data_IF_090395527446
#
_entry.id   IF_090395527446
#
_cell.length_a   1.000
_cell.length_b   1.000
_cell.length_c   1.000
_cell.angle_alpha   90.00
_cell.angle_beta   90.00
_cell.angle_gamma   90.00
#
_symmetry.space_group_name_H-M   'P 1'
#
loop_
_entity.id
_entity.type
_entity.pdbx_description
1 polymer ?
#
# COMPACT_ATOMS: atom_id res chain seq x y z
N UNK A 1 -7.77 -18.12 20.29
CA UNK A 1 -7.77 -17.77 19.77
C UNK A 1 -7.43 -17.61 18.84
N UNK A 2 -7.33 -17.10 18.60
CA UNK A 2 -7.01 -16.26 17.53
C UNK A 2 -6.51 -15.83 17.66
N UNK A 3 -5.53 -15.77 16.30
CA UNK A 3 -4.37 -14.97 15.98
C UNK A 3 -4.96 -13.96 16.33
N UNK A 4 -3.97 -12.56 16.40
CA UNK A 4 -3.81 -11.47 16.14
C UNK A 4 -3.91 -11.20 14.59
N UNK A 5 -3.14 -12.34 13.48
CA UNK A 5 -2.82 -11.81 12.07
C UNK A 5 -4.28 -11.96 11.51
N UNK A 6 -4.44 -11.01 10.47
CA UNK A 6 -5.50 -10.79 9.74
C UNK A 6 -5.22 -11.83 8.30
N UNK A 7 -6.66 -12.90 8.28
CA UNK A 7 -5.93 -13.73 6.80
C UNK A 7 -6.11 -12.97 5.55
N UNK A 8 -5.79 -13.67 5.04
CA UNK A 8 -5.83 -13.25 3.30
C UNK A 8 -7.33 -13.22 2.82
N UNK A 9 -8.32 -13.76 3.45
CA UNK A 9 -9.59 -13.69 3.08
C UNK A 9 -10.08 -12.33 3.81
N UNK A 10 -9.58 -12.06 4.72
CA UNK A 10 -10.44 -11.08 6.06
C UNK A 10 -10.01 -9.34 5.17
N UNK A 11 -8.15 -9.58 4.55
CA UNK A 11 -7.71 -8.33 3.87
C UNK A 11 -7.96 -7.97 2.86
N UNK A 12 -8.68 -9.28 1.76
CA UNK A 12 -9.45 -8.69 0.64
C UNK A 12 -10.35 -8.17 0.74
N UNK A 13 -11.09 -8.47 1.82
CA UNK A 13 -12.68 -7.75 2.19
C UNK A 13 -12.40 -6.38 2.16
N UNK A 14 -11.21 -5.72 3.04
CA UNK A 14 -10.71 -4.38 3.72
C UNK A 14 -10.16 -3.57 2.10
N UNK A 15 -10.35 -4.18 1.14
CA UNK A 15 -9.23 -3.34 -0.01
C UNK A 15 -10.51 -2.57 -0.48
N UNK A 16 -10.00 -1.55 -0.74
CA UNK A 16 -11.00 -0.45 -1.36
C UNK A 16 -10.13 0.66 -2.27
N UNK A 17 -10.99 1.44 -2.95
CA UNK A 17 -10.11 2.60 -3.88
C UNK A 17 -9.92 4.25 -3.29
N UNK A 18 -8.92 4.77 -3.20
CA UNK A 18 -9.33 5.98 -2.31
C UNK A 18 -8.45 6.87 -3.39
N UNK A 19 -8.68 8.17 -3.32
CA UNK A 19 -8.11 9.30 -4.14
C UNK A 19 -6.86 9.72 -3.28
N UNK A 20 -5.42 10.22 -4.19
CA UNK A 20 -4.50 11.26 -3.23
C UNK A 20 -4.92 12.00 -2.28
N UNK A 21 -5.46 13.14 -2.47
CA UNK A 21 -5.95 13.71 -1.79
C UNK A 21 -6.45 13.32 -0.73
N UNK A 22 -6.97 12.03 -0.78
CA UNK A 22 -7.42 11.68 0.83
C UNK A 22 -6.23 10.92 1.23
N UNK A 23 -5.74 10.35 1.21
CA UNK A 23 -4.42 9.76 1.45
C UNK A 23 -3.32 10.99 2.24
N UNK A 24 -3.39 11.81 1.69
CA UNK A 24 -2.03 12.91 1.58
C UNK A 24 -1.45 13.04 3.38
N UNK A 25 -3.05 13.16 4.12
CA UNK A 25 -2.50 13.23 5.57
C UNK A 25 -1.93 11.84 6.51
N UNK A 26 -1.92 10.66 5.89
CA UNK A 26 -1.45 9.46 6.13
C UNK A 26 0.59 9.88 6.08
N UNK A 27 0.14 10.49 4.70
CA UNK A 27 1.31 10.28 4.15
C UNK A 27 2.51 11.04 5.19
N UNK A 28 1.70 12.51 5.96
CA UNK A 28 2.62 13.21 6.49
C UNK A 28 3.05 12.85 8.12
N UNK A 29 2.81 11.49 8.45
CA UNK A 29 2.76 10.45 9.19
C UNK A 29 3.83 9.73 9.36
N UNK A 30 3.99 9.40 7.89
CA UNK A 30 5.20 8.56 7.31
C UNK A 30 4.85 7.11 7.41
N UNK A 31 3.07 6.71 7.20
CA UNK A 31 2.66 5.57 7.44
C UNK A 31 2.37 4.95 6.09
N UNK A 32 1.92 5.92 4.44
CA UNK A 32 1.79 5.60 3.10
C UNK A 32 3.17 4.39 3.03
N UNK A 33 2.67 3.26 2.56
CA UNK A 33 3.78 2.31 1.70
C UNK A 33 3.56 1.66 0.14
N UNK A 34 3.78 2.31 -0.60
CA UNK A 34 3.82 2.24 -2.04
C UNK A 34 4.19 0.72 -1.89
N UNK A 35 3.31 -0.01 -2.90
CA UNK A 35 3.13 -1.53 -3.31
C UNK A 35 3.16 -1.38 -4.88
N UNK A 36 4.48 -2.11 -5.21
CA UNK A 36 4.02 -2.08 -6.84
C UNK A 36 3.72 -3.44 -7.57
N UNK A 37 3.07 -2.64 -8.68
CA UNK A 37 2.10 -3.45 -9.31
C UNK A 37 2.02 -4.95 -9.78
N UNK A 38 3.26 -5.14 -9.55
CA UNK A 38 3.40 -6.44 -9.98
C UNK A 38 3.52 -7.61 -8.74
N UNK A 39 3.18 -6.78 -7.27
CA UNK A 39 3.03 -7.51 -6.19
C UNK A 39 1.11 -7.44 -5.79
N UNK A 40 0.60 -8.40 -5.60
CA UNK A 40 -0.32 -8.62 -4.93
C UNK A 40 -1.22 -7.43 -3.92
N UNK A 41 -1.19 -6.41 -3.60
CA UNK A 41 -2.08 -5.90 -2.38
C UNK A 41 -2.08 -6.82 -1.28
N UNK A 42 -3.15 -7.53 -1.46
CA UNK A 42 -2.93 -8.75 -0.41
C UNK A 42 -2.11 -9.42 0.07
N UNK A 43 -1.58 -10.19 -0.79
CA UNK A 43 -0.22 -10.85 -0.15
C UNK A 43 0.97 -9.48 0.66
N UNK A 44 0.56 -8.37 -0.04
CA UNK A 44 1.37 -7.23 0.78
C UNK A 44 1.17 -6.83 2.20
N UNK A 45 -0.31 -6.86 1.92
CA UNK A 45 -0.68 -6.25 3.39
C UNK A 45 -1.20 -7.59 4.15
N UNK A 46 -0.76 -9.14 3.87
CA UNK A 46 -0.75 -10.52 4.64
C UNK A 46 0.58 -10.11 5.12
N UNK A 47 1.76 -10.22 4.40
CA UNK A 47 3.12 -10.00 5.40
C UNK A 47 3.21 -9.25 5.95
N UNK A 48 3.06 -8.02 5.93
CA UNK A 48 3.26 -6.84 6.40
C UNK A 48 2.42 -7.33 8.02
N UNK A 49 1.30 -7.36 7.83
CA UNK A 49 0.45 -8.01 9.78
C UNK A 49 0.53 -9.33 9.91
N UNK A 50 1.13 -10.04 9.27
CA UNK A 50 1.59 -11.48 10.25
C UNK A 50 3.11 -11.20 10.56
N UNK A 51 3.73 -9.83 10.18
CA UNK A 51 5.12 -9.47 10.78
C UNK A 51 6.16 -10.47 10.34
N UNK A 52 6.15 -10.82 8.78
CA UNK A 52 6.77 -11.95 8.64
C UNK A 52 8.05 -11.11 7.82
N UNK A 53 9.34 -10.65 9.07
CA UNK A 53 10.01 -9.54 8.57
C UNK A 53 11.36 -10.33 7.32
N UNK A 54 11.36 -11.67 6.95
CA UNK A 54 12.11 -12.22 6.13
C UNK A 54 11.39 -11.76 4.34
N UNK A 55 10.06 -11.92 4.46
CA UNK A 55 9.53 -11.43 3.78
C UNK A 55 9.37 -10.03 3.37
N UNK A 56 9.18 -9.41 3.78
CA UNK A 56 9.01 -8.31 4.05
C UNK A 56 10.20 -6.98 3.56
N UNK A 57 11.02 -7.94 4.12
CA UNK A 57 12.16 -7.37 3.91
C UNK A 57 13.20 -7.68 2.30
N UNK A 58 12.73 -8.72 2.17
CA UNK A 58 12.66 -8.57 0.26
C UNK A 58 12.00 -7.68 -0.72
N UNK A 59 11.34 -7.72 -0.27
CA UNK A 59 10.27 -6.52 -0.83
C UNK A 59 10.46 -5.31 -0.93
N UNK A 60 11.18 -4.90 0.13
CA UNK A 60 11.87 -3.71 0.45
C UNK A 60 13.41 -3.50 -0.67
N UNK A 61 14.04 -4.32 -0.75
CA UNK A 61 14.95 -5.17 -1.45
C UNK A 61 15.23 -4.48 -3.08
N UNK A 62 13.68 -4.95 -3.33
CA UNK A 62 13.49 -5.59 -4.95
C UNK A 62 12.31 -4.52 -5.04
N UNK A 63 12.42 -3.44 -4.32
CA UNK A 63 11.77 -2.31 -4.51
C UNK A 63 10.13 -2.72 -4.66
N UNK A 64 9.87 -3.81 -4.57
CA UNK A 64 8.13 -4.15 -4.43
C UNK A 64 7.19 -3.23 -3.42
N UNK A 65 8.04 -2.85 -1.84
CA UNK A 65 7.20 -1.81 -1.33
C UNK A 65 7.87 -0.88 -1.08
N UNK A 66 7.80 0.33 -1.05
CA UNK A 66 8.42 1.08 -0.58
C UNK A 66 7.53 2.57 0.24
N UNK A 67 8.12 3.29 0.39
CA UNK A 67 7.70 4.52 0.92
C UNK A 67 7.88 5.66 -0.54
N UNK A 68 6.57 6.27 -0.61
CA UNK A 68 6.62 7.48 -1.68
C UNK A 68 8.10 8.14 -2.01
N UNK A 69 8.31 8.08 -3.48
CA UNK A 69 9.48 8.60 -4.08
C UNK A 69 9.09 10.78 -3.75
N UNK A 70 9.63 11.00 -3.90
CA UNK A 70 9.50 12.38 -3.88
C UNK A 70 9.55 13.60 -4.93
N UNK A 71 9.58 12.80 -6.17
CA UNK A 71 8.64 12.39 -7.15
C UNK A 71 7.22 12.18 -7.70
N UNK A 72 7.00 10.73 -6.73
CA UNK A 72 5.89 10.23 -7.09
C UNK A 72 4.96 11.61 -6.39
N UNK A 73 5.37 11.85 -5.21
CA UNK A 73 4.74 12.82 -4.51
C UNK A 73 4.29 14.11 -5.19
N UNK A 74 5.03 14.48 -5.72
CA UNK A 74 5.55 15.61 -6.56
C UNK A 74 4.10 15.49 -7.73
N UNK A 75 4.22 14.37 -8.42
CA UNK A 75 3.20 14.05 -9.17
C UNK A 75 1.60 13.99 -8.68
N UNK A 76 1.46 13.10 -7.77
CA UNK A 76 0.14 13.16 -7.08
C UNK A 76 -0.41 14.09 -6.79
N UNK A 77 0.49 15.09 -6.20
CA UNK A 77 0.22 16.35 -5.39
C UNK A 77 -0.66 17.63 -6.99
N UNK A 78 0.23 17.13 -8.14
CA UNK A 78 -0.26 17.85 -9.14
C UNK A 78 -1.60 17.60 -9.42
N UNK A 79 -2.25 16.29 -9.09
CA UNK A 79 -3.30 15.65 -9.18
C UNK A 79 -4.02 14.78 -8.14
N UNK A 80 -4.49 15.28 -7.30
CA UNK A 80 -4.95 14.91 -6.06
C UNK A 80 -6.23 13.76 -6.57
N UNK A 81 -6.74 13.98 -7.98
CA UNK A 81 -8.09 12.74 -7.98
C UNK A 81 -7.30 11.24 -8.26
N UNK A 82 -5.88 11.31 -8.30
CA UNK A 82 -5.39 10.30 -8.53
C UNK A 82 -5.74 9.26 -7.46
N UNK A 83 -6.24 7.74 -8.08
CA UNK A 83 -7.09 6.98 -7.70
C UNK A 83 -6.03 5.48 -7.42
N UNK A 84 -5.92 5.29 -6.29
CA UNK A 84 -5.43 4.27 -5.66
C UNK A 84 -6.23 3.08 -5.20
N UNK A 85 -5.83 2.01 -5.06
CA UNK A 85 -6.46 0.82 -4.65
C UNK A 85 -5.56 0.82 -3.43
N UNK A 86 -6.27 1.28 -1.87
CA UNK A 86 -5.60 0.75 -0.58
C UNK A 86 -6.44 -0.73 0.07
N UNK A 87 -4.92 -0.87 0.90
CA UNK A 87 -5.49 -1.83 2.22
C UNK A 87 -4.41 -1.04 3.38
N UNK A 88 -5.62 -1.16 4.57
CA UNK A 88 -4.83 -0.34 5.57
C UNK A 88 -4.08 -1.85 6.73
N UNK A 89 -2.93 -2.33 6.79
CA UNK A 89 -2.51 -2.35 7.41
C UNK A 89 -1.61 -1.86 8.57
N UNK A 90 -2.15 -1.82 9.45
CA UNK A 90 -2.14 -0.52 10.33
C UNK A 90 -1.05 -1.22 11.37
N UNK A 91 0.23 0.11 11.78
CA UNK A 91 -0.07 1.49 11.12
C UNK A 91 -0.30 1.85 9.83
N UNK A 92 -0.19 1.22 8.80
CA UNK A 92 0.54 1.40 7.61
C UNK A 92 -0.64 1.81 6.99
N UNK A 93 -0.87 2.45 5.73
CA UNK A 93 -1.90 2.23 4.80
C UNK A 93 -1.03 1.94 3.68
N UNK A 94 -1.09 0.56 3.02
CA UNK A 94 -0.82 0.41 1.59
C UNK A 94 -1.32 0.92 0.94
N UNK A 95 -0.75 1.49 -0.39
CA UNK A 95 -0.99 1.90 -1.52
C UNK A 95 -0.48 1.38 -3.14
N UNK A 96 -1.51 1.38 -3.73
CA UNK A 96 -1.55 0.67 -5.15
C UNK A 96 -1.41 2.03 -6.18
N UNK A 97 -1.58 2.26 -7.14
CA UNK A 97 -2.00 3.00 -7.93
C UNK A 97 -2.75 2.16 -8.94
N UNK A 98 -3.82 2.48 -9.05
CA UNK A 98 -4.48 2.07 -10.11
C UNK A 98 -3.97 2.59 -11.55
N UNK A 99 -3.58 1.65 -12.56
CA UNK A 99 -2.76 1.78 -13.58
C UNK A 99 -3.84 2.10 -14.88
N UNK A 100 -3.45 3.60 -15.18
CA UNK A 100 -4.49 3.49 -16.30
C UNK A 100 -4.81 2.69 -17.21
N UNK A 101 -4.27 2.72 -18.26
CA UNK A 101 -3.64 1.64 -18.75
C UNK A 101 -2.52 2.59 -19.75
N UNK A 102 -2.97 2.18 -20.01
CA UNK A 102 -2.38 2.63 -20.49
C UNK A 102 -1.57 2.48 -21.40
N UNK A 103 -1.94 3.36 -21.63
CA UNK A 103 -1.69 3.49 -22.21
C UNK A 103 -1.38 2.97 -22.60
#
# INVERSE_FOLDING_TARGET
MMSGAATREELSLTVDTAQWGWLRPHLERGGIIVVSPDLDLVEAGFGISSDDTAMVSEWIDTGRVAKPSATQIFDWDAEPDTPFRILIASPYVLVQPLSPLVS
#
